data_IF_061937694834
#
_entry.id   IF_061937694834
#
_cell.length_a   1.000
_cell.length_b   1.000
_cell.length_c   1.000
_cell.angle_alpha   90.00
_cell.angle_beta   90.00
_cell.angle_gamma   90.00
#
_symmetry.space_group_name_H-M   'P 1'
#
loop_
_entity.id
_entity.type
_entity.pdbx_description
1 polymer ?
#
# COMPACT_ATOMS: atom_id res chain seq x y z
N UNK A 1 -6.81 11.34 -5.52
CA UNK A 1 -5.97 12.16 -5.61
C UNK A 1 -4.80 11.70 -6.56
N UNK A 2 -4.16 12.22 -7.22
CA UNK A 2 -3.35 11.78 -8.18
C UNK A 2 -2.10 12.58 -7.78
N UNK A 3 -0.21 12.31 -7.39
CA UNK A 3 0.95 13.04 -7.43
C UNK A 3 0.76 14.20 -8.28
N UNK A 4 0.14 14.26 -9.59
CA UNK A 4 0.52 15.10 -10.91
C UNK A 4 -0.62 15.94 -10.56
N UNK A 5 -1.61 16.41 -9.48
CA UNK A 5 -2.51 16.68 -9.75
C UNK A 5 -2.62 17.79 -9.22
N UNK A 6 -2.98 18.96 -9.71
CA UNK A 6 -2.76 20.48 -9.07
C UNK A 6 -3.72 20.37 -7.87
N UNK A 7 -4.61 19.86 -7.16
CA UNK A 7 -4.69 19.90 -5.94
C UNK A 7 -3.60 19.10 -5.29
N UNK A 8 -3.07 18.28 -5.05
CA UNK A 8 -2.06 17.72 -4.42
C UNK A 8 -0.52 18.62 -4.56
N UNK A 9 -0.15 19.09 -5.44
CA UNK A 9 0.80 20.06 -5.55
C UNK A 9 0.79 21.50 -5.22
N UNK A 10 -0.66 21.82 -4.91
CA UNK A 10 -1.19 23.23 -4.98
C UNK A 10 -1.60 23.63 -3.54
N UNK A 11 -2.58 22.25 -2.63
CA UNK A 11 -2.71 22.30 -1.32
C UNK A 11 -2.87 21.05 -0.28
N UNK A 12 -2.66 19.61 -0.88
CA UNK A 12 -2.16 18.92 -0.41
C UNK A 12 -0.74 18.54 0.62
N UNK A 13 -0.06 18.83 -0.88
CA UNK A 13 1.64 18.75 -0.18
C UNK A 13 1.71 20.24 0.52
N UNK A 14 1.62 21.43 0.14
CA UNK A 14 1.96 22.29 1.32
C UNK A 14 1.18 22.29 2.09
N UNK A 15 -0.20 21.99 2.48
CA UNK A 15 -0.87 21.85 3.79
C UNK A 15 0.11 20.70 4.77
N UNK A 16 0.45 19.64 4.16
CA UNK A 16 0.74 18.41 4.78
C UNK A 16 2.46 18.77 5.40
N UNK A 17 3.33 19.71 4.33
CA UNK A 17 4.77 19.85 4.94
C UNK A 17 4.34 20.61 5.79
N UNK A 18 3.77 22.01 5.47
CA UNK A 18 3.73 22.89 6.88
C UNK A 18 2.87 22.52 8.20
N UNK A 19 1.62 21.75 8.48
CA UNK A 19 1.55 20.97 9.59
C UNK A 19 2.44 20.16 10.43
N UNK A 20 2.80 19.42 9.37
CA UNK A 20 4.26 18.28 9.70
C UNK A 20 5.32 18.97 10.87
N UNK A 21 5.45 20.63 10.11
CA UNK A 21 6.82 21.21 10.73
C UNK A 21 7.01 22.07 11.64
N UNK A 22 5.33 22.43 11.65
CA UNK A 22 4.77 23.32 13.24
C UNK A 22 4.25 22.38 14.19
N UNK A 23 3.92 21.12 13.89
CA UNK A 23 4.01 20.14 15.12
C UNK A 23 5.75 19.77 15.42
N UNK A 24 6.55 19.57 14.50
CA UNK A 24 7.52 19.38 15.08
C UNK A 24 8.42 20.69 15.95
N UNK A 25 7.84 21.54 15.23
CA UNK A 25 8.06 22.91 16.10
C UNK A 25 7.52 23.19 17.33
N UNK A 26 6.69 22.59 17.74
CA UNK A 26 6.33 22.71 18.89
C UNK A 26 6.54 21.08 20.35
N UNK A 27 7.78 20.66 19.42
CA UNK A 27 8.00 18.90 20.22
C UNK A 27 7.23 18.11 19.99
N UNK A 28 6.36 18.36 19.51
CA UNK A 28 5.41 17.17 19.61
C UNK A 28 5.67 16.23 18.11
N UNK A 29 6.76 15.19 18.36
CA UNK A 29 7.53 14.71 17.50
C UNK A 29 6.17 13.60 17.37
N UNK A 30 5.97 12.49 18.46
CA UNK A 30 4.98 11.57 17.92
C UNK A 30 3.55 12.20 17.20
N UNK A 31 3.05 13.31 17.21
CA UNK A 31 2.00 13.88 16.71
C UNK A 31 2.23 13.71 15.38
N UNK A 32 3.42 14.67 14.98
CA UNK A 32 4.24 14.70 13.83
C UNK A 32 3.83 13.53 13.04
N UNK A 33 4.46 12.57 13.64
CA UNK A 33 4.27 11.20 13.06
C UNK A 33 2.90 10.46 12.73
N UNK A 34 2.06 10.93 13.84
CA UNK A 34 0.99 10.31 13.55
C UNK A 34 -0.16 11.04 12.21
N UNK A 35 0.11 12.19 12.51
CA UNK A 35 -0.31 13.69 11.64
C UNK A 35 0.45 12.52 9.92
N UNK A 36 1.61 12.23 9.32
CA UNK A 36 2.17 11.64 8.70
C UNK A 36 1.27 10.71 7.96
N UNK A 37 1.32 9.69 9.09
CA UNK A 37 0.58 8.53 8.54
C UNK A 37 -1.00 8.63 8.28
N UNK A 38 -1.99 9.48 8.66
CA UNK A 38 -2.87 10.13 9.00
C UNK A 38 -3.24 10.61 7.18
N UNK A 39 -2.04 11.59 6.93
CA UNK A 39 -2.46 12.13 5.52
C UNK A 39 -2.16 11.29 4.42
N UNK A 40 -0.82 10.16 4.85
CA UNK A 40 -0.83 9.63 3.52
C UNK A 40 -1.98 8.58 3.59
N UNK A 41 -2.75 7.69 4.25
CA UNK A 41 -3.31 6.91 4.30
C UNK A 41 -4.97 7.97 3.59
N UNK A 42 -5.21 9.22 4.29
CA UNK A 42 -6.18 9.95 3.18
C UNK A 42 -5.69 10.20 2.09
N UNK A 43 -4.47 10.32 1.46
CA UNK A 43 -4.14 10.66 0.32
C UNK A 43 -4.56 9.36 -0.75
N UNK A 44 -3.94 8.12 -0.25
CA UNK A 44 -4.20 6.93 -0.86
C UNK A 44 -5.97 6.31 -0.68
N UNK A 45 -6.60 6.56 -0.01
CA UNK A 45 -8.02 6.47 0.17
C UNK A 45 -8.94 7.48 -0.58
N UNK A 46 -8.19 8.88 -0.93
CA UNK A 46 -8.74 9.71 -1.71
C UNK A 46 -10.02 9.26 -2.74
N UNK A 47 -9.85 8.14 -3.50
CA UNK A 47 -9.88 7.46 -4.88
C UNK A 47 -11.20 6.90 -4.54
N UNK A 48 -11.29 5.77 -3.57
CA UNK A 48 -11.82 4.38 -3.09
C UNK A 48 -11.24 4.15 -1.88
N UNK A 49 -12.73 4.45 -0.87
CA UNK A 49 -12.28 4.45 0.80
C UNK A 49 -12.25 3.06 1.23
N UNK A 50 -12.89 1.95 0.14
CA UNK A 50 -13.22 0.35 0.05
C UNK A 50 -11.44 -0.05 0.41
N UNK A 51 -10.69 0.60 -0.36
CA UNK A 51 -9.26 -0.03 -0.42
C UNK A 51 -8.74 0.33 0.63
N UNK A 52 -8.98 1.33 1.95
CA UNK A 52 -8.60 1.67 2.77
C UNK A 52 -8.11 0.59 4.17
N UNK A 53 -9.23 -0.75 4.35
CA UNK A 53 -8.24 -1.69 4.97
C UNK A 53 -7.56 -2.26 4.43
N UNK A 54 -7.91 -2.81 3.04
CA UNK A 54 -6.59 -3.84 2.42
C UNK A 54 -5.34 -2.96 2.65
N UNK A 55 -5.35 -1.58 2.06
CA UNK A 55 -3.83 -1.05 2.47
C UNK A 55 -3.43 -0.91 4.30
N UNK A 56 -4.27 -0.81 4.66
CA UNK A 56 -3.65 -1.33 6.38
C UNK A 56 -3.15 -2.36 6.80
N UNK A 57 -3.99 -3.53 5.74
CA UNK A 57 -3.54 -5.02 6.07
C UNK A 57 -2.08 -5.20 5.76
N UNK A 58 -1.75 -4.79 4.63
CA UNK A 58 -1.14 -4.89 3.78
C UNK A 58 0.10 -4.20 4.58
N UNK A 59 0.15 -2.87 4.88
CA UNK A 59 0.95 -2.07 5.32
C UNK A 59 1.41 -3.29 7.02
N UNK A 60 0.64 -3.38 7.69
CA UNK A 60 0.56 -4.31 9.07
C UNK A 60 1.40 -5.40 9.08
N UNK A 61 0.66 -6.24 7.85
CA UNK A 61 1.62 -7.61 7.42
C UNK A 61 3.01 -7.00 6.94
N UNK A 62 3.20 -6.33 5.83
CA UNK A 62 4.76 -5.92 5.97
C UNK A 62 5.73 -5.21 6.85
N UNK A 63 4.76 -4.93 7.63
CA UNK A 63 5.34 -4.32 9.02
C UNK A 63 6.06 -5.42 9.92
N UNK A 64 5.12 -6.63 10.27
CA UNK A 64 5.14 -7.91 10.95
C UNK A 64 6.28 -8.49 10.22
N UNK A 65 6.31 -8.61 9.10
CA UNK A 65 7.20 -9.14 8.36
C UNK A 65 8.47 -8.74 8.66
N UNK A 66 8.69 -7.39 7.82
CA UNK A 66 9.83 -6.74 8.09
C UNK A 66 10.71 -6.87 9.77
N UNK A 67 9.75 -6.37 10.71
CA UNK A 67 10.16 -6.77 12.14
C UNK A 67 10.90 -7.88 12.70
N UNK A 68 10.11 -8.82 11.71
CA UNK A 68 10.44 -10.36 12.23
C UNK A 68 11.51 -11.02 11.65
N UNK A 69 12.03 -10.04 10.14
CA UNK A 69 13.53 -10.15 9.79
C UNK A 69 14.31 -9.98 10.45
N UNK A 70 14.07 -8.77 11.38
CA UNK A 70 15.05 -8.19 11.86
C UNK A 70 15.81 -8.76 13.24
N UNK A 71 17.28 -8.36 13.08
CA UNK A 71 17.97 -9.65 14.10
C UNK A 71 17.71 -8.91 15.43
N UNK A 72 17.13 -7.83 15.99
CA UNK A 72 17.16 -7.03 17.16
C UNK A 72 15.80 -7.43 17.77
N UNK A 73 15.17 -8.32 16.97
CA UNK A 73 14.03 -8.63 17.79
C UNK A 73 13.78 -10.56 18.10
N UNK A 74 14.82 -11.06 18.60
CA UNK A 74 15.17 -12.10 18.81
C UNK A 74 14.19 -12.91 19.50
N UNK A 75 12.79 -12.56 19.39
CA UNK A 75 11.71 -13.36 20.44
C UNK A 75 11.44 -14.95 19.63
N UNK A 76 11.71 -15.33 18.09
CA UNK A 76 11.14 -16.22 17.47
C UNK A 76 12.42 -17.06 17.13
N UNK A 77 12.44 -18.25 16.87
CA UNK A 77 13.48 -18.74 15.56
C UNK A 77 12.49 -18.93 14.55
N UNK A 78 12.52 -18.15 13.97
CA UNK A 78 12.23 -18.55 12.55
C UNK A 78 12.46 -18.33 11.31
N UNK A 79 12.41 -19.82 10.31
CA UNK A 79 13.66 -19.85 9.23
C UNK A 79 13.46 -18.02 8.24
N UNK A 80 14.34 -17.52 8.20
CA UNK A 80 13.83 -16.16 7.66
C UNK A 80 13.93 -16.05 6.44
N UNK A 81 14.09 -17.24 5.51
CA UNK A 81 14.50 -17.58 3.88
C UNK A 81 13.22 -17.71 3.90
N UNK A 82 11.84 -18.56 4.42
CA UNK A 82 10.81 -18.88 4.82
C UNK A 82 9.92 -17.40 4.71
N UNK A 83 10.30 -17.02 5.98
CA UNK A 83 8.97 -15.59 6.28
C UNK A 83 9.48 -14.31 4.73
N UNK A 84 10.71 -14.82 4.30
CA UNK A 84 10.79 -13.89 3.39
C UNK A 84 10.24 -14.30 2.00
N UNK A 85 9.94 -15.36 1.87
CA UNK A 85 9.42 -15.77 0.69
C UNK A 85 7.91 -15.66 0.78
N UNK A 86 7.45 -16.19 2.03
CA UNK A 86 5.97 -15.59 2.24
C UNK A 86 5.55 -13.96 1.97
N UNK A 87 6.20 -13.02 2.70
CA UNK A 87 6.09 -11.61 2.62
C UNK A 87 6.04 -11.31 0.79
N UNK A 88 7.21 -11.88 0.30
CA UNK A 88 7.68 -11.67 -1.42
C UNK A 88 5.91 -12.01 -2.42
N UNK A 89 5.58 -13.64 -1.82
CA UNK A 89 4.59 -14.28 -2.39
C UNK A 89 3.17 -13.55 -2.24
N UNK A 90 3.16 -13.26 -0.99
CA UNK A 90 1.62 -12.18 -1.00
C UNK A 90 1.65 -11.12 -1.31
N UNK A 91 2.91 -10.20 -1.03
CA UNK A 91 2.65 -8.92 -2.20
C UNK A 91 2.70 -9.00 -3.56
N UNK A 92 3.30 -10.01 -4.44
CA UNK A 92 3.19 -10.59 -5.95
C UNK A 92 2.12 -11.14 -6.28
N UNK A 93 1.30 -12.22 -4.65
CA UNK A 93 0.12 -12.53 -5.52
C UNK A 93 -1.05 -11.51 -5.27
N UNK A 94 -1.19 -10.05 -4.36
CA UNK A 94 -1.92 -8.49 -4.17
C UNK A 94 -1.69 -7.93 -5.55
N UNK A 95 -0.44 -7.85 -6.51
CA UNK A 95 -0.34 -7.66 -7.18
C UNK A 95 -1.14 -8.05 -8.58
N UNK A 96 -0.36 -9.31 -8.51
CA UNK A 96 -0.72 -10.00 -9.79
C UNK A 96 -2.53 -10.05 -9.77
N UNK A 97 -3.47 -10.26 -8.44
CA UNK A 97 -5.03 -9.72 -8.54
C UNK A 97 -5.22 -8.89 -8.87
N UNK A 98 -4.29 -7.36 -8.15
CA UNK A 98 -5.28 -6.02 -9.14
C UNK A 98 -4.58 -5.34 -9.77
N UNK A 99 -3.58 -6.30 -10.46
CA UNK A 99 -3.18 -5.28 -11.72
C UNK A 99 -2.98 -6.18 -13.04
N UNK A 100 -3.14 -7.76 -12.61
CA UNK A 100 -3.05 -8.48 -14.31
C UNK A 100 -4.03 -9.40 -14.07
N UNK A 101 -5.20 -9.05 -13.26
CA UNK A 101 -6.22 -10.61 -13.48
C UNK A 101 -6.59 -10.16 -14.51
N UNK A 102 -7.28 -9.05 -15.40
CA UNK A 102 -8.20 -8.78 -16.46
C UNK A 102 -7.12 -9.15 -17.97
N UNK A 103 -6.01 -9.09 -17.37
CA UNK A 103 -4.65 -9.51 -18.87
C UNK A 103 -4.51 -11.17 -18.03
N UNK A 104 -4.09 -11.95 -17.24
CA UNK A 104 -4.77 -13.38 -17.41
C UNK A 104 -5.90 -13.77 -17.83
N UNK A 105 -7.09 -13.31 -17.88
CA UNK A 105 -8.55 -13.80 -18.08
C UNK A 105 -8.29 -13.62 -19.74
N UNK A 106 -7.83 -12.75 -20.16
CA UNK A 106 -7.86 -12.54 -21.57
C UNK A 106 -6.67 -13.42 -22.28
N UNK A 107 -5.63 -13.64 -21.49
CA UNK A 107 -4.86 -14.83 -22.65
C UNK A 107 -5.42 -15.83 -22.11
N UNK A 108 -6.21 -16.30 -21.15
CA UNK A 108 -7.39 -17.43 -20.93
C UNK A 108 -8.22 -17.41 -22.43
N UNK A 109 -8.89 -16.60 -22.53
CA UNK A 109 -10.31 -16.78 -23.02
C UNK A 109 -9.68 -16.66 -24.45
N UNK A 110 -8.19 -16.16 -24.97
CA UNK A 110 -7.29 -16.33 -26.40
C UNK A 110 -6.80 -18.00 -26.56
N UNK A 111 -6.83 -18.72 -25.45
CA UNK A 111 -6.14 -20.13 -25.80
C UNK A 111 -7.33 -20.80 -25.82
N UNK A 112 -8.39 -20.94 -24.81
CA UNK A 112 -9.46 -22.18 -24.17
C UNK A 112 -10.88 -21.28 -25.01
N UNK A 113 -10.69 -20.00 -25.83
CA UNK A 113 -11.94 -19.97 -26.43
C UNK A 113 -13.19 -19.81 -25.62
N UNK A 114 -13.10 -19.35 -24.23
CA UNK A 114 -14.40 -19.00 -23.26
C UNK A 114 -14.26 -17.79 -23.23
N UNK A 115 -15.14 -17.21 -22.66
CA UNK A 115 -15.75 -15.66 -22.57
C UNK A 115 -15.62 -15.63 -21.50
N UNK A 116 -14.52 -15.37 -20.48
CA UNK A 116 -14.66 -14.92 -19.43
C UNK A 116 -15.13 -13.39 -19.02
N UNK A 117 -16.24 -13.16 -17.98
CA UNK A 117 -16.32 -11.50 -17.97
C UNK A 117 -15.26 -11.08 -16.90
N UNK A 118 -14.60 -9.61 -17.53
CA UNK A 118 -13.30 -9.09 -17.04
C UNK A 118 -13.84 -8.53 -15.78
N UNK A 119 -12.96 -8.36 -15.05
CA UNK A 119 -13.16 -7.94 -13.49
C UNK A 119 -13.33 -6.15 -13.34
N UNK A 120 -12.13 -5.97 -14.22
CA UNK A 120 -11.98 -4.16 -13.96
C UNK A 120 -12.24 -4.08 -13.04
N UNK A 121 -11.39 -4.64 -12.34
CA UNK A 121 -11.04 -3.83 -10.75
C UNK A 121 -9.61 -2.34 -11.03
N UNK A 122 -10.40 -1.93 -10.17
CA UNK A 122 -9.63 -0.51 -10.60
C UNK A 122 -8.49 -0.78 -9.34
N UNK A 123 -7.30 -0.60 -9.61
CA UNK A 123 -5.61 -0.67 -9.03
C UNK A 123 -5.80 0.32 -7.43
N UNK A 124 -5.41 -0.01 -6.41
CA UNK A 124 -5.72 0.31 -5.51
C UNK A 124 -3.84 1.03 -5.06
N UNK A 125 -4.06 3.04 -6.01
CA UNK A 125 -2.38 3.62 -5.98
C UNK A 125 -1.36 2.99 -4.94
N UNK A 126 -1.64 2.57 -3.56
CA UNK A 126 -0.82 2.33 -3.06
C UNK A 126 -0.26 0.79 -2.86
N UNK A 127 -0.50 0.21 -3.62
CA UNK A 127 -0.13 -1.61 -3.23
C UNK A 127 1.15 -1.39 -4.53
N UNK A 128 0.75 -0.78 -6.02
CA UNK A 128 1.77 -0.48 -7.15
C UNK A 128 3.04 0.38 -6.87
N UNK A 129 3.05 1.01 -5.85
CA UNK A 129 4.09 2.41 -5.57
C UNK A 129 5.09 1.68 -4.27
#
# INVERSE_FOLDING_TARGET
MLFNSYEFIFFFLPASFFIYFLLLGQRLVIAAKGFLVFASLFFYSWWNIDYLPLILVSMLFNYVIGNTLNENFRRIRVHKKSVLAIGVVANLALLGYFKYSDFLIENFDLLFGESVALMHLALPLAISF
#
